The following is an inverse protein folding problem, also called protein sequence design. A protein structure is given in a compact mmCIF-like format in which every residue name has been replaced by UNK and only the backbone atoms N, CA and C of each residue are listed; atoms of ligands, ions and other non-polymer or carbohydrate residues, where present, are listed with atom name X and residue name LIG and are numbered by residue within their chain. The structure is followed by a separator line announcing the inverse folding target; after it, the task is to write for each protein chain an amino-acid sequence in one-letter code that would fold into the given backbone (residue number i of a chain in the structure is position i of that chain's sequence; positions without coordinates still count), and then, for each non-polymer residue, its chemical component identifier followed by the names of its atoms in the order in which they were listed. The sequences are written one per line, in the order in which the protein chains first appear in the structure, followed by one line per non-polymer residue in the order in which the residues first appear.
data_IF_266928624302
#
_entry.id   IF_266928624302
#
_cell.length_a   1.000
_cell.length_b   1.000
_cell.length_c   1.000
_cell.angle_alpha   90.00
_cell.angle_beta   90.00
_cell.angle_gamma   90.00
#
_symmetry.space_group_name_H-M   'P 1'
#
loop_
_entity.id
_entity.type
_entity.pdbx_description
1 polymer ?
#
# COMPACT_ATOMS: atom_id res chain seq x y z
N UNK A 1 -3.47 -2.03 12.06
CA UNK A 1 -3.50 -1.27 10.85
C UNK A 1 -4.50 -1.18 9.82
N UNK A 2 -5.00 -2.50 9.82
CA UNK A 2 -6.38 -2.55 9.06
C UNK A 2 -7.77 -1.58 10.04
N UNK A 3 -7.60 -2.04 10.73
CA UNK A 3 -9.07 -1.37 11.07
C UNK A 3 -8.54 0.56 11.66
N UNK A 4 -7.53 0.62 11.82
CA UNK A 4 -7.48 2.22 11.51
C UNK A 4 -7.30 2.65 10.07
N UNK A 5 -6.80 2.16 9.20
CA UNK A 5 -7.49 2.44 8.00
C UNK A 5 -8.77 2.47 7.30
N UNK A 6 -9.28 1.38 7.59
CA UNK A 6 -10.94 1.39 7.70
C UNK A 6 -11.28 2.71 8.15
N UNK A 7 -11.32 3.07 9.68
CA UNK A 7 -11.69 4.02 9.91
C UNK A 7 -12.00 5.29 9.54
N UNK A 8 -10.73 5.55 8.51
CA UNK A 8 -10.44 6.58 7.65
C UNK A 8 -11.01 6.47 6.37
N UNK A 9 -11.64 5.27 6.05
CA UNK A 9 -12.32 5.67 5.09
C UNK A 9 -13.59 6.22 4.81
N UNK A 10 -14.17 6.77 3.74
CA UNK A 10 -15.27 7.51 3.25
C UNK A 10 -16.04 6.54 3.46
N UNK A 11 -17.50 6.38 3.33
CA UNK A 11 -18.40 5.57 3.32
C UNK A 11 -18.95 5.18 2.03
N UNK A 12 -18.87 5.99 1.13
CA UNK A 12 -18.53 5.55 -0.40
C UNK A 12 -17.66 4.57 -0.48
N UNK A 13 -16.45 4.69 -0.31
CA UNK A 13 -15.30 3.48 -0.51
C UNK A 13 -15.16 2.57 0.64
N UNK A 14 -16.03 2.42 1.53
CA UNK A 14 -16.52 1.30 2.20
C UNK A 14 -17.56 0.45 1.65
N UNK A 15 -18.41 0.94 0.88
CA UNK A 15 -19.23 0.39 -0.21
C UNK A 15 -18.62 -0.08 -1.74
N UNK A 16 -17.80 0.23 -1.80
CA UNK A 16 -17.04 -0.21 -2.74
C UNK A 16 -15.93 -1.12 -2.65
N UNK A 17 -15.35 -1.64 -1.47
CA UNK A 17 -14.52 -2.33 -1.00
C UNK A 17 -14.97 -3.59 -1.23
N UNK A 18 -16.95 -3.61 -0.42
CA UNK A 18 -17.92 -4.82 0.09
C UNK A 18 -18.34 -5.43 -1.72
N UNK A 19 -18.22 -4.39 -2.49
CA UNK A 19 -18.58 -4.72 -3.77
C UNK A 19 -17.45 -5.26 -4.75
N UNK A 20 -16.14 -5.10 -4.58
CA UNK A 20 -14.86 -5.25 -4.74
C UNK A 20 -14.62 -7.10 -4.17
N UNK A 21 -15.33 -7.09 -2.72
CA UNK A 21 -15.37 -8.56 -2.47
C UNK A 21 -15.69 -9.64 -3.06
N UNK A 22 -17.25 -9.02 -3.20
CA UNK A 22 -17.90 -9.68 -3.86
C UNK A 22 -17.69 -10.15 -5.72
N UNK A 23 -16.84 -9.23 -6.14
CA UNK A 23 -15.89 -9.40 -7.18
C UNK A 23 -15.26 -10.54 -7.33
N UNK A 24 -14.54 -10.51 -6.16
CA UNK A 24 -13.43 -11.30 -5.64
C UNK A 24 -13.93 -13.19 -5.50
N UNK A 25 -14.87 -13.12 -5.17
CA UNK A 25 -15.10 -14.11 -4.84
C UNK A 25 -16.60 -14.89 -6.21
N UNK A 26 -17.12 -13.92 -6.77
CA UNK A 26 -17.27 -14.31 -8.31
C UNK A 26 -16.16 -15.12 -8.92
N UNK A 27 -14.85 -14.08 -9.18
CA UNK A 27 -13.86 -14.20 -9.74
C UNK A 27 -13.38 -15.29 -9.49
N UNK A 28 -13.01 -16.00 -8.22
CA UNK A 28 -12.76 -17.14 -7.40
C UNK A 28 -13.46 -18.37 -8.22
N UNK A 29 -14.97 -17.98 -7.90
CA UNK A 29 -15.65 -19.31 -8.34
C UNK A 29 -15.64 -19.67 -9.96
N UNK A 30 -15.50 -18.84 -10.59
CA UNK A 30 -15.39 -18.77 -11.94
C UNK A 30 -14.13 -19.39 -12.73
N UNK A 31 -12.97 -19.17 -11.48
CA UNK A 31 -11.83 -19.77 -11.77
C UNK A 31 -11.54 -21.27 -11.74
N UNK A 32 -12.53 -21.79 -10.32
CA UNK A 32 -12.71 -22.80 -10.16
C UNK A 32 -13.48 -23.30 -11.18
N UNK A 33 -14.72 -23.48 -11.69
CA UNK A 33 -15.15 -23.58 -12.48
C UNK A 33 -14.57 -24.04 -13.98
N UNK A 34 -14.11 -22.76 -14.46
CA UNK A 34 -13.21 -22.92 -15.44
C UNK A 34 -12.16 -24.58 -15.61
N UNK A 35 -11.42 -24.43 -14.29
CA UNK A 35 -10.42 -25.73 -14.23
C UNK A 35 -11.40 -26.98 -14.38
N UNK A 36 -12.40 -27.15 -13.33
CA UNK A 36 -13.59 -28.39 -13.03
C UNK A 36 -13.76 -28.64 -15.03
N UNK A 37 -14.48 -27.57 -15.34
CA UNK A 37 -14.71 -27.70 -16.99
C UNK A 37 -13.35 -28.48 -17.81
N UNK A 38 -12.27 -28.45 -17.79
CA UNK A 38 -11.03 -28.96 -18.37
C UNK A 38 -11.49 -30.73 -18.07
N UNK A 39 -11.37 -31.35 -17.23
CA UNK A 39 -11.48 -32.93 -17.45
C UNK A 39 -13.17 -33.28 -18.40
N UNK A 40 -14.12 -32.82 -17.91
CA UNK A 40 -15.35 -32.69 -19.21
C UNK A 40 -14.65 -33.14 -20.59
N UNK A 41 -13.90 -31.79 -20.48
CA UNK A 41 -13.24 -30.88 -22.07
C UNK A 41 -12.59 -32.02 -22.75
N UNK A 42 -11.37 -32.56 -21.85
CA UNK A 42 -10.25 -33.78 -21.97
C UNK A 42 -10.94 -34.93 -22.60
N UNK A 43 -12.30 -35.56 -21.68
CA UNK A 43 -12.42 -36.40 -21.26
C UNK A 43 -13.73 -36.91 -22.58
N UNK A 44 -14.16 -35.79 -23.02
CA UNK A 44 -14.97 -36.07 -24.46
C UNK A 44 -13.89 -36.09 -25.61
N UNK A 45 -13.30 -35.29 -25.69
CA UNK A 45 -11.84 -35.46 -26.60
C UNK A 45 -11.05 -37.18 -27.05
N UNK A 46 -10.89 -37.58 -25.42
CA UNK A 46 -10.34 -38.62 -25.51
C UNK A 46 -10.99 -40.32 -25.44
N UNK A 47 -12.50 -39.87 -24.87
CA UNK A 47 -13.29 -41.03 -24.91
C UNK A 47 -14.76 -40.54 -24.92
N UNK A 48 -15.62 -40.17 -25.79
CA UNK A 48 -16.60 -39.45 -25.89
C UNK A 48 -17.85 -40.88 -25.54
N UNK A 49 -17.33 -42.08 -25.41
CA UNK A 49 -18.40 -43.09 -25.26
C UNK A 49 -18.85 -43.19 -23.61
N UNK A 50 -17.54 -43.04 -22.96
CA UNK A 50 -17.22 -43.05 -21.56
C UNK A 50 -18.27 -41.62 -20.85
N UNK A 51 -17.97 -40.35 -21.30
CA UNK A 51 -18.60 -39.57 -20.84
C UNK A 51 -19.80 -39.54 -21.22
N UNK A 52 -20.47 -39.76 -22.24
CA UNK A 52 -21.71 -39.89 -22.77
C UNK A 52 -22.29 -40.44 -21.35
N UNK A 53 -22.12 -41.82 -21.01
CA UNK A 53 -22.54 -42.45 -19.66
C UNK A 53 -22.48 -41.83 -18.48
N UNK A 54 -22.12 -40.62 -18.16
CA UNK A 54 -21.66 -40.14 -16.72
C UNK A 54 -23.10 -39.30 -16.31
N UNK A 55 -23.37 -39.79 -15.31
CA UNK A 55 -24.70 -39.16 -14.60
C UNK A 55 -24.96 -37.43 -14.68
N UNK A 56 -23.80 -36.76 -14.59
CA UNK A 56 -24.08 -35.75 -14.40
C UNK A 56 -24.14 -35.26 -15.78
N UNK A 57 -23.74 -35.89 -16.60
CA UNK A 57 -23.90 -35.20 -18.28
C UNK A 57 -24.96 -35.39 -19.20
N UNK A 58 -26.25 -36.15 -18.15
CA UNK A 58 -27.29 -36.21 -18.84
C UNK A 58 -27.91 -35.21 -19.28
N UNK A 59 -28.17 -33.99 -18.42
CA UNK A 59 -29.10 -32.77 -18.12
C UNK A 59 -28.12 -31.65 -19.38
N UNK A 60 -27.25 -31.83 -19.72
CA UNK A 60 -26.63 -31.48 -21.01
C UNK A 60 -26.90 -31.83 -22.11
N UNK A 61 -26.59 -33.58 -22.27
CA UNK A 61 -27.05 -33.95 -23.55
C UNK A 61 -28.65 -33.98 -23.53
N UNK A 62 -29.36 -33.61 -22.60
CA UNK A 62 -30.72 -33.42 -23.06
C UNK A 62 -31.30 -31.89 -23.58
N UNK A 63 -30.00 -30.99 -22.97
CA UNK A 63 -30.49 -29.87 -23.21
C UNK A 63 -30.07 -29.45 -24.92
N UNK A 64 -29.14 -29.98 -24.89
CA UNK A 64 -28.36 -29.84 -26.09
C UNK A 64 -28.93 -30.77 -27.48
N UNK A 65 -29.72 -31.72 -27.16
CA UNK A 65 -29.99 -32.50 -28.09
C UNK A 65 -29.19 -33.54 -28.86
N UNK A 66 -28.62 -33.73 -27.89
CA UNK A 66 -27.35 -34.78 -28.82
C UNK A 66 -27.76 -36.16 -28.89
N UNK A 67 -27.84 -36.90 -29.56
CA UNK A 67 -28.01 -38.19 -29.97
C UNK A 67 -26.78 -39.42 -29.85
N UNK A 68 -26.00 -38.62 -30.13
CA UNK A 68 -24.59 -39.82 -30.64
C UNK A 68 -23.26 -38.93 -29.31
N UNK A 69 -22.68 -40.02 -29.61
CA UNK A 69 -21.40 -39.41 -28.18
C UNK A 69 -19.97 -38.05 -28.65
N UNK A 70 -20.31 -38.82 -30.10
CA UNK A 70 -19.28 -37.65 -30.92
C UNK A 70 -19.53 -36.28 -31.25
N UNK A 71 -21.19 -36.19 -31.18
CA UNK A 71 -21.73 -34.80 -31.25
C UNK A 71 -21.50 -34.18 -30.11
N UNK A 72 -20.97 -34.82 -28.67
CA UNK A 72 -20.96 -33.71 -27.97
C UNK A 72 -19.94 -33.16 -27.50
N UNK A 73 -18.30 -33.45 -28.75
CA UNK A 73 -17.01 -32.55 -28.49
C UNK A 73 -17.50 -31.23 -29.10
N UNK A 74 -18.15 -30.76 -30.29
CA UNK A 74 -18.51 -29.52 -30.26
C UNK A 74 -18.94 -28.80 -29.61
N UNK A 75 -20.10 -28.55 -29.37
CA UNK A 75 -20.51 -28.07 -27.74
C UNK A 75 -20.09 -27.80 -26.80
N UNK A 76 -19.55 -28.93 -25.82
CA UNK A 76 -18.78 -28.86 -24.81
C UNK A 76 -17.11 -27.98 -25.45
N UNK A 77 -16.70 -28.40 -26.61
CA UNK A 77 -15.68 -27.20 -26.74
C UNK A 77 -16.13 -25.80 -26.67
N UNK A 78 -17.22 -25.60 -26.92
CA UNK A 78 -17.57 -23.91 -27.33
C UNK A 78 -18.02 -23.78 -25.99
N UNK A 79 -18.68 -24.87 -24.88
CA UNK A 79 -18.54 -24.24 -23.49
C UNK A 79 -17.75 -24.14 -22.95
N UNK A 80 -16.53 -24.84 -22.89
CA UNK A 80 -15.26 -24.57 -22.50
C UNK A 80 -14.89 -23.34 -23.37
N UNK A 81 -14.71 -22.58 -23.77
CA UNK A 81 -13.83 -21.74 -24.77
C UNK A 81 -14.99 -20.31 -24.03
N UNK A 82 -16.28 -20.52 -24.13
CA UNK A 82 -16.81 -19.53 -23.37
C UNK A 82 -16.66 -19.18 -21.71
N UNK A 83 -16.53 -20.75 -20.91
CA UNK A 83 -16.14 -20.45 -19.57
C UNK A 83 -14.75 -20.11 -19.70
N UNK A 84 -13.51 -20.28 -20.25
CA UNK A 84 -12.30 -19.68 -20.57
C UNK A 84 -12.19 -18.15 -20.14
N UNK A 85 -13.27 -17.37 -21.47
CA UNK A 85 -12.95 -16.63 -22.33
C UNK A 85 -14.02 -15.66 -20.45
N UNK A 86 -14.66 -15.97 -20.14
CA UNK A 86 -15.45 -15.43 -19.31
C UNK A 86 -15.03 -15.45 -18.22
N UNK A 87 -14.24 -16.08 -17.62
CA UNK A 87 -12.95 -16.07 -16.57
C UNK A 87 -12.05 -14.80 -16.71
N UNK A 88 -11.37 -15.12 -18.14
CA UNK A 88 -10.20 -14.28 -18.49
C UNK A 88 -11.02 -12.41 -18.33
N UNK A 89 -12.07 -12.61 -18.87
CA UNK A 89 -13.11 -10.95 -18.50
C UNK A 89 -13.18 -10.89 -17.03
N UNK A 90 -13.49 -11.02 -16.45
CA UNK A 90 -13.58 -11.44 -15.08
C UNK A 90 -12.54 -11.31 -14.22
N UNK A 91 -11.45 -12.07 -14.20
CA UNK A 91 -10.37 -11.72 -13.44
C UNK A 91 -9.87 -9.87 -14.57
N UNK A 92 -9.90 -10.03 -15.63
CA UNK A 92 -9.29 -8.57 -16.18
C UNK A 92 -9.99 -7.44 -15.72
N UNK A 93 -11.39 -7.64 -15.44
CA UNK A 93 -12.15 -6.72 -14.37
C UNK A 93 -11.72 -6.23 -13.15
N UNK A 94 -11.70 -7.63 -12.29
CA UNK A 94 -11.26 -7.60 -10.96
C UNK A 94 -9.93 -6.52 -10.84
N UNK A 95 -8.61 -7.15 -11.80
CA UNK A 95 -7.86 -6.62 -11.41
C UNK A 95 -7.88 -5.02 -11.88
N UNK A 96 -8.46 -4.86 -13.02
CA UNK A 96 -8.76 -3.05 -12.90
C UNK A 96 -9.47 -2.53 -11.61
N UNK A 97 -10.64 -3.04 -11.10
CA UNK A 97 -11.44 -2.82 -10.25
C UNK A 97 -10.26 -2.16 -8.68
N UNK A 98 -9.47 -3.18 -8.70
CA UNK A 98 -8.48 -3.32 -7.22
C UNK A 98 -7.86 -2.18 -7.84
N UNK A 99 -6.89 -2.09 -8.87
CA UNK A 99 -5.79 -0.62 -9.17
C UNK A 99 -6.53 0.08 -8.94
N UNK A 100 -8.04 0.78 -9.70
CA UNK A 100 -8.47 1.83 -9.93
C UNK A 100 -9.20 1.85 -8.30
N UNK A 101 -9.43 1.13 -7.33
CA UNK A 101 -9.78 1.34 -6.27
C UNK A 101 -8.88 1.78 -5.09
N UNK A 102 -7.69 0.69 -5.45
CA UNK A 102 -6.41 1.34 -4.61
C UNK A 102 -5.83 2.95 -4.88
N UNK A 103 -5.96 3.03 -5.78
CA UNK A 103 -5.39 4.73 -6.54
C UNK A 103 -6.42 6.01 -6.17
N UNK A 104 -7.39 5.72 -5.82
CA UNK A 104 -8.50 5.91 -5.55
C UNK A 104 -8.46 6.67 -4.18
N UNK A 105 -8.19 5.45 -3.14
CA UNK A 105 -8.19 5.33 -1.46
C UNK A 105 -6.48 6.72 -1.55
N UNK A 106 -5.84 6.26 -2.49
CA UNK A 106 -4.52 7.10 -2.32
C UNK A 106 -4.63 8.03 -2.59
N UNK A 107 -5.54 8.55 -3.64
CA UNK A 107 -5.92 10.17 -3.58
C UNK A 107 -6.39 10.47 -2.61
N UNK A 108 -7.52 10.05 -2.05
CA UNK A 108 -8.38 10.70 -0.56
C UNK A 108 -7.19 10.39 0.23
N UNK A 109 -6.43 9.73 0.38
CA UNK A 109 -5.31 9.57 1.56
C UNK A 109 -4.66 10.81 1.67
N UNK A 110 -4.00 11.65 0.10
CA UNK A 110 -3.25 12.48 -0.05
C UNK A 110 -3.58 13.63 0.11
N UNK A 111 -4.79 13.83 -0.69
CA UNK A 111 -5.26 15.59 -0.10
C UNK A 111 -5.70 15.41 1.24
N UNK A 112 -5.89 14.46 2.34
CA UNK A 112 -6.40 14.18 3.97
C UNK A 112 -4.84 14.69 4.39
N UNK A 113 -3.96 13.97 4.20
CA UNK A 113 -2.71 13.92 4.90
C UNK A 113 -2.23 15.89 4.57
N UNK A 114 -2.20 16.55 3.08
CA UNK A 114 -1.95 17.43 2.81
C UNK A 114 -2.57 18.38 3.50
N UNK A 115 -3.94 18.72 3.40
CA UNK A 115 -4.79 19.29 4.19
C UNK A 115 -4.52 19.29 5.99
N UNK A 116 -4.47 18.51 6.45
CA UNK A 116 -4.29 18.16 7.89
C UNK A 116 -2.83 18.94 8.22
N UNK A 117 -1.71 18.84 7.18
CA UNK A 117 -0.70 19.60 7.18
C UNK A 117 -0.33 20.87 7.36
N UNK A 118 -1.17 21.41 6.44
CA UNK A 118 -1.36 22.86 6.08
C UNK A 118 -2.62 23.99 7.12
N UNK A 119 -3.26 22.69 7.90
CA UNK A 119 -4.11 23.39 9.19
C UNK A 119 -3.16 23.22 10.26
N UNK A 120 -2.36 22.75 10.60
CA UNK A 120 -1.20 22.73 11.84
C UNK A 120 -1.03 24.24 11.90
N UNK A 121 -0.38 24.19 13.46
CA UNK A 121 -0.21 25.84 13.86
C UNK A 121 1.29 25.83 13.84
N UNK A 122 1.63 26.98 13.27
CA UNK A 122 2.78 27.53 12.40
C UNK A 122 4.71 27.05 13.58
N UNK A 123 3.85 27.09 14.51
CA UNK A 123 4.74 26.11 15.94
C UNK A 123 4.89 24.94 14.93
N UNK A 124 3.77 23.93 15.28
CA UNK A 124 4.34 22.21 14.37
C UNK A 124 5.51 22.78 12.69
N UNK A 125 4.93 23.44 12.18
CA UNK A 125 5.89 23.59 10.56
C UNK A 125 7.38 23.95 10.98
N UNK A 126 7.28 24.82 11.97
CA UNK A 126 9.19 25.19 12.05
C UNK A 126 10.01 23.77 12.82
N UNK A 127 9.17 23.14 13.74
CA UNK A 127 9.82 22.31 14.46
C UNK A 127 10.03 21.23 13.50
N UNK A 128 9.35 20.88 12.45
CA UNK A 128 9.22 20.16 11.15
C UNK A 128 10.02 20.10 10.21
N UNK A 129 10.82 18.85 9.80
CA UNK A 129 12.08 19.29 8.57
C UNK A 129 11.04 19.00 7.04
N UNK A 130 10.47 20.07 6.52
CA UNK A 130 9.72 20.17 5.02
C UNK A 130 10.49 18.86 4.33
N UNK A 131 11.62 18.51 4.58
CA UNK A 131 11.87 17.26 4.00
C UNK A 131 11.11 16.32 3.86
N UNK A 132 10.99 16.02 4.91
CA UNK A 132 10.14 14.80 6.01
C UNK A 132 8.80 14.67 5.27
N UNK A 133 8.11 16.07 5.47
CA UNK A 133 6.44 16.26 5.04
C UNK A 133 5.75 16.16 3.44
N UNK A 134 7.16 16.49 2.61
CA UNK A 134 7.47 16.19 1.36
C UNK A 134 7.37 15.38 1.04
N UNK A 135 8.43 14.06 1.59
CA UNK A 135 8.69 12.43 1.61
C UNK A 135 7.09 12.23 1.73
N UNK A 136 6.68 12.24 2.79
CA UNK A 136 5.57 11.78 3.25
C UNK A 136 4.01 11.45 2.45
N UNK A 137 3.90 12.88 2.04
CA UNK A 137 2.85 13.27 1.34
C UNK A 137 3.12 12.45 -0.37
N UNK A 138 4.04 12.75 -1.15
CA UNK A 138 4.49 12.02 -2.33
C UNK A 138 4.92 10.60 -2.34
N UNK A 139 6.16 10.41 -2.00
CA UNK A 139 7.26 8.72 -1.92
C UNK A 139 6.75 7.77 -0.92
N UNK A 140 5.80 8.83 0.36
CA UNK A 140 5.25 7.65 1.72
C UNK A 140 4.29 7.17 1.09
N UNK A 141 3.55 7.80 0.58
CA UNK A 141 1.85 7.98 0.21
C UNK A 141 2.35 6.85 -1.23
N UNK A 142 2.39 6.95 -1.85
CA UNK A 142 2.84 6.10 -3.04
C UNK A 142 3.14 4.92 -2.80
N UNK A 143 4.25 4.85 -1.64
CA UNK A 143 4.72 3.08 -0.95
C UNK A 143 2.99 2.69 -0.48
N UNK A 144 2.36 3.20 -0.06
CA UNK A 144 1.03 3.08 0.75
C UNK A 144 0.43 2.17 -0.18
N UNK A 145 0.45 3.14 -1.27
CA UNK A 145 -0.65 2.65 -2.71
C UNK A 145 -0.26 0.96 -2.77
N UNK A 146 1.07 0.91 -3.19
CA UNK A 146 1.57 0.38 -4.20
C UNK A 146 1.95 -1.21 -3.01
N UNK A 147 2.68 -0.13 -1.60
CA UNK A 147 2.85 -1.25 -0.72
C UNK A 147 2.06 -1.91 0.14
N UNK A 148 0.74 -1.36 0.44
CA UNK A 148 -0.09 -1.90 1.39
C UNK A 148 -1.42 -2.32 0.64
N UNK A 149 -1.72 -1.09 0.18
CA UNK A 149 -3.34 -1.18 -0.57
C UNK A 149 -3.72 -2.47 -1.34
N UNK A 150 -2.69 -2.50 -2.31
CA UNK A 150 -2.77 -3.17 -3.05
C UNK A 150 -2.59 -4.83 -2.96
N UNK A 151 -1.52 -4.53 -2.38
CA UNK A 151 -0.89 -5.69 -1.89
C UNK A 151 -2.23 -6.71 -0.98
N UNK A 152 -2.82 -6.03 0.20
CA UNK A 152 -3.64 -6.71 0.66
C UNK A 152 -4.94 -7.00 -0.05
N UNK A 153 -5.75 -6.54 -1.40
CA UNK A 153 -6.64 -6.82 -1.58
C UNK A 153 -6.10 -7.78 -2.89
N UNK A 154 -4.80 -7.81 -2.98
CA UNK A 154 -4.53 -9.03 -3.91
C UNK A 154 -4.13 -10.28 -2.92
N UNK A 155 -3.57 -10.35 -1.50
CA UNK A 155 -3.82 -10.78 -0.62
C UNK A 155 -5.23 -12.01 -0.05
N UNK A 156 -6.25 -10.68 -0.28
CA UNK A 156 -7.51 -11.10 0.04
C UNK A 156 -8.27 -12.13 -1.28
N UNK A 157 -8.02 -11.50 -2.20
CA UNK A 157 -8.18 -12.28 -3.41
C UNK A 157 -7.65 -13.40 -3.65
N UNK A 158 -6.41 -14.01 -3.65
CA UNK A 158 -5.23 -14.80 -3.74
C UNK A 158 -5.67 -15.97 -2.45
N UNK A 159 -6.06 -15.63 -1.38
CA UNK A 159 -6.60 -16.21 -0.16
C UNK A 159 -7.98 -17.03 -0.81
N UNK A 160 -8.59 -16.14 -1.49
CA UNK A 160 -10.10 -16.96 -1.35
C UNK A 160 -9.93 -17.86 -2.78
N UNK A 161 -9.17 -17.60 -4.07
CA UNK A 161 -8.60 -18.49 -4.54
C UNK A 161 -8.43 -20.12 -4.14
N UNK A 162 -7.16 -19.48 -3.30
CA UNK A 162 -6.45 -21.25 -2.45
C UNK A 162 -8.21 -21.63 -1.77
N UNK A 163 -8.45 -20.88 -0.85
CA UNK A 163 -9.62 -21.98 -0.11
C UNK A 163 -10.59 -22.47 -1.38
N UNK A 164 -11.18 -21.73 -2.55
CA UNK A 164 -11.57 -22.87 -3.42
C UNK A 164 -10.96 -23.39 -4.04
N UNK A 165 -10.15 -23.50 -4.32
CA UNK A 165 -8.92 -24.67 -5.42
C UNK A 165 -8.79 -26.06 -3.84
N UNK A 166 -8.50 -25.14 -2.81
CA UNK A 166 -8.35 -26.32 -2.01
C UNK A 166 -9.73 -27.35 -1.74
N UNK A 167 -10.73 -26.33 -1.42
CA UNK A 167 -12.20 -26.87 -1.23
C UNK A 167 -12.46 -27.59 -2.59
N UNK A 168 -12.48 -27.47 -3.71
CA UNK A 168 -12.51 -28.86 -4.83
C UNK A 168 -11.71 -29.50 -4.81
N UNK A 169 -10.40 -29.39 -4.43
CA UNK A 169 -9.07 -30.87 -4.24
C UNK A 169 -9.75 -31.64 -3.36
N UNK A 170 -10.30 -31.20 -2.06
CA UNK A 170 -11.03 -32.35 -0.99
C UNK A 170 -12.07 -33.06 -1.56
N UNK A 171 -12.80 -32.13 -2.40
CA UNK A 171 -14.05 -32.95 -3.09
C UNK A 171 -13.39 -34.11 -4.04
N UNK A 172 -12.00 -34.21 -4.51
CA UNK A 172 -11.92 -35.17 -5.39
C UNK A 172 -10.87 -36.30 -4.61
N UNK A 173 -9.78 -35.53 -3.91
CA UNK A 173 -9.50 -36.87 -3.02
C UNK A 173 -8.81 -35.85 -1.91
N UNK A 174 -9.02 -36.21 -0.86
CA UNK A 174 -9.04 -36.08 0.77
C UNK A 174 -7.36 -36.05 0.88
N UNK A 175 -6.70 -37.17 0.32
CA UNK A 175 -5.23 -37.36 0.63
C UNK A 175 -4.11 -36.13 -0.16
N UNK A 176 -4.85 -35.90 -1.23
CA UNK A 176 -3.82 -35.59 -2.31
C UNK A 176 -4.20 -34.45 -2.24
N UNK A 177 -5.21 -33.26 -1.84
CA UNK A 177 -5.20 -32.47 -1.29
C UNK A 177 -4.56 -31.55 0.08
N UNK A 178 -4.64 -32.70 1.30
CA UNK A 178 -3.94 -32.84 2.70
C UNK A 178 -2.47 -32.74 2.50
N UNK A 179 -2.15 -33.40 1.07
CA UNK A 179 -0.35 -33.63 0.48
C UNK A 179 0.01 -32.25 0.34
N UNK A 180 -1.09 -31.72 -0.52
CA UNK A 180 -0.45 -30.26 -1.11
C UNK A 180 -0.85 -29.17 -0.32
N UNK A 181 -1.47 -28.85 0.49
CA UNK A 181 -1.59 -28.14 1.72
C UNK A 181 -0.58 -28.28 2.63
N UNK A 182 0.30 -29.33 3.18
CA UNK A 182 0.78 -29.82 4.42
C UNK A 182 2.16 -29.43 3.51
N UNK A 183 2.60 -29.93 2.60
CA UNK A 183 3.67 -29.83 1.50
C UNK A 183 3.94 -28.23 1.39
N UNK A 184 3.24 -27.50 0.62
CA UNK A 184 3.27 -26.03 0.15
C UNK A 184 3.08 -25.17 1.37
N UNK A 185 2.40 -25.44 2.56
CA UNK A 185 2.30 -25.20 3.45
C UNK A 185 3.32 -24.74 4.39
N UNK A 186 3.89 -26.02 4.62
CA UNK A 186 4.97 -26.09 5.77
C UNK A 186 6.28 -25.12 4.52
N UNK A 187 6.60 -25.50 3.54
CA UNK A 187 7.68 -24.91 3.07
C UNK A 187 7.70 -23.12 2.57
N UNK A 188 5.81 -22.69 2.43
CA UNK A 188 5.69 -21.37 2.50
C UNK A 188 6.58 -20.22 3.94
N UNK A 189 5.50 -21.22 4.53
CA UNK A 189 5.95 -20.89 6.57
C UNK A 189 7.24 -20.90 7.05
N UNK A 190 7.87 -21.53 6.07
CA UNK A 190 9.44 -21.92 6.43
C UNK A 190 10.26 -20.43 5.68
N UNK A 191 9.88 -20.30 4.66
CA UNK A 191 10.16 -19.18 4.04
C UNK A 191 10.26 -17.85 4.85
N UNK A 192 8.96 -17.74 5.00
CA UNK A 192 8.47 -16.75 5.84
C UNK A 192 9.04 -16.35 7.20
N UNK A 193 9.76 -17.77 7.74
CA UNK A 193 9.87 -17.34 9.10
C UNK A 193 11.63 -16.75 8.75
N UNK A 194 12.00 -17.45 7.66
CA UNK A 194 13.66 -16.73 7.41
C UNK A 194 13.42 -15.52 7.04
N UNK A 195 12.66 -15.02 6.02
CA UNK A 195 12.48 -13.96 5.29
C UNK A 195 11.97 -12.61 6.29
N UNK A 196 11.06 -12.72 7.43
CA UNK A 196 10.46 -11.31 7.87
C UNK A 196 11.35 -10.87 8.72
N UNK A 197 12.82 -11.14 9.25
CA UNK A 197 13.79 -9.84 10.06
C UNK A 197 14.29 -9.58 9.23
N UNK A 198 14.37 -9.77 7.96
CA UNK A 198 15.01 -9.39 6.59
C UNK A 198 13.99 -8.39 6.12
N UNK A 199 12.71 -8.55 5.70
CA UNK A 199 12.21 -7.48 5.22
C UNK A 199 11.74 -6.56 6.27
N UNK A 200 11.89 -6.61 7.77
CA UNK A 200 11.46 -5.58 8.51
C UNK A 200 12.94 -5.00 8.71
N UNK A 201 13.94 -4.94 8.73
CA UNK A 201 14.80 -4.36 8.76
C UNK A 201 15.09 -3.42 7.06
N UNK A 202 15.06 -4.21 6.41
CA UNK A 202 14.85 -3.48 5.15
C UNK A 202 13.91 -2.05 5.16
N UNK A 203 12.43 -2.70 5.42
CA UNK A 203 11.58 -1.43 5.69
C UNK A 203 11.63 -0.48 6.22
N UNK A 204 13.04 -0.70 7.42
CA UNK A 204 13.50 0.66 8.27
C UNK A 204 14.08 1.48 7.20
N UNK A 205 15.29 0.63 6.83
CA UNK A 205 16.29 1.49 5.69
C UNK A 205 15.51 1.96 4.68
N UNK A 206 14.70 1.78 4.23
CA UNK A 206 13.94 1.79 2.98
C UNK A 206 13.10 3.82 3.52
N UNK A 207 12.54 3.71 4.68
CA UNK A 207 11.79 4.67 5.05
C UNK A 207 12.64 6.02 5.53
N UNK A 208 14.03 5.38 6.07
CA UNK A 208 15.02 6.41 6.96
C UNK A 208 15.31 7.16 5.69
N UNK A 209 15.93 6.23 4.44
CA UNK A 209 16.97 6.40 3.42
C UNK A 209 16.29 7.47 2.68
N UNK A 210 15.21 7.27 1.99
CA UNK A 210 14.06 7.76 1.37
C UNK A 210 14.39 8.92 1.83
N UNK A 211 13.77 9.57 3.48
CA UNK A 211 14.05 10.83 3.93
C UNK A 211 15.62 11.66 3.55
N UNK A 212 16.20 10.82 3.73
CA UNK A 212 17.80 11.20 3.74
C UNK A 212 17.76 11.93 2.43
N UNK A 213 17.49 10.85 1.69
CA UNK A 213 17.62 11.21 -0.28
C UNK A 213 17.34 12.64 -0.53
N UNK A 214 15.49 12.55 -0.19
CA UNK A 214 15.03 13.85 -0.30
C UNK A 214 16.05 15.34 0.55
N UNK A 215 16.00 15.11 1.70
CA UNK A 215 16.86 15.99 2.22
C UNK A 215 18.07 16.29 1.80
N UNK A 216 18.64 15.72 1.21
CA UNK A 216 20.02 16.11 0.57
C UNK A 216 19.68 16.57 -0.83
N UNK A 217 18.60 16.18 -1.61
CA UNK A 217 18.62 17.13 -2.54
C UNK A 217 17.73 18.24 -2.23
N UNK A 218 16.97 18.69 -1.26
CA UNK A 218 16.48 20.22 -0.92
C UNK A 218 17.18 21.18 -0.79
N UNK A 219 18.39 20.45 0.09
CA UNK A 219 19.65 21.13 0.69
C UNK A 219 20.96 21.61 -0.56
N UNK A 220 20.88 20.30 -1.62
CA UNK A 220 22.11 20.69 -2.60
C UNK A 220 21.16 21.73 -3.65
N UNK A 221 19.76 21.30 -3.82
CA UNK A 221 19.22 22.59 -5.24
C UNK A 221 18.76 23.62 -4.78
N UNK A 222 18.57 23.79 -3.53
CA UNK A 222 18.28 25.01 -2.66
C UNK A 222 19.11 26.23 -2.62
N UNK A 223 20.53 25.34 -1.86
CA UNK A 223 21.64 26.12 -1.97
C UNK A 223 22.25 26.17 -3.25
N UNK A 224 21.81 26.35 -4.79
CA UNK A 224 22.61 25.97 -5.83
C UNK A 224 23.88 26.81 -5.84
N UNK A 225 23.11 28.00 -5.53
CA UNK A 225 24.37 28.86 -5.63
C UNK A 225 25.43 29.20 -5.37
N UNK A 226 25.43 28.88 -3.44
CA UNK A 226 26.50 28.73 -2.80
C UNK A 226 27.18 27.16 -3.11
N UNK A 227 26.58 25.99 -3.71
CA UNK A 227 26.74 24.82 -4.01
C UNK A 227 28.20 25.07 -5.60
N UNK A 228 27.73 26.12 -6.21
CA UNK A 228 28.57 26.76 -7.57
C UNK A 228 29.40 27.50 -7.37
N UNK A 229 29.03 28.52 -6.25
CA UNK A 229 30.41 29.43 -6.06
C UNK A 229 31.27 28.30 -5.12
N UNK A 230 31.27 27.58 -4.22
CA UNK A 230 31.79 26.76 -3.13
C UNK A 230 32.46 25.85 -3.64
N UNK A 231 32.11 25.29 -5.09
CA UNK A 231 32.53 24.12 -5.91
C UNK A 231 32.47 22.89 -5.29
N UNK A 232 31.53 22.97 -4.77
CA UNK A 232 30.59 21.57 -3.68
C UNK A 232 30.20 20.84 -3.96
N UNK A 233 30.05 20.55 -5.23
CA UNK A 233 29.05 19.48 -5.93
C UNK A 233 29.41 18.18 -5.76
N UNK A 234 30.44 18.05 -5.58
CA UNK A 234 31.16 16.62 -5.20
C UNK A 234 30.63 16.20 -3.97
N UNK A 235 30.52 16.82 -2.94
CA UNK A 235 29.89 16.98 -1.38
C UNK A 235 28.75 15.98 -1.41
N UNK A 236 27.72 17.42 -2.16
CA UNK A 236 26.13 16.89 -2.29
C UNK A 236 26.08 15.89 -3.16
N UNK A 237 26.96 15.53 -3.89
CA UNK A 237 26.50 14.03 -4.93
C UNK A 237 26.98 12.69 -4.07
N UNK A 238 27.77 13.11 -3.20
CA UNK A 238 28.48 11.97 -2.34
C UNK A 238 27.39 11.83 -0.93
N UNK A 239 26.81 12.95 -0.80
CA UNK A 239 25.82 12.66 0.17
C UNK A 239 24.19 12.16 -0.12
N UNK A 240 24.00 12.74 -1.58
CA UNK A 240 23.07 12.02 -2.27
C UNK A 240 23.21 10.49 -2.33
N UNK A 241 24.30 9.84 -2.81
CA UNK A 241 24.68 8.74 -2.77
C UNK A 241 24.53 7.61 -1.81
N UNK A 242 25.21 7.98 -0.49
CA UNK A 242 25.18 7.37 0.47
C UNK A 242 24.00 6.95 1.05
N UNK A 243 22.85 7.89 0.87
CA UNK A 243 21.70 7.61 1.06
C UNK A 243 20.78 6.87 -0.28
N UNK A 244 20.95 6.89 -0.81
CA UNK A 244 20.49 6.65 -2.23
C UNK A 244 20.47 5.46 -2.18
N UNK A 245 21.95 4.60 -2.34
CA UNK A 245 22.80 3.16 -2.32
C UNK A 245 22.07 2.39 -1.33
N UNK A 246 21.90 2.68 0.21
CA UNK A 246 21.26 1.53 1.01
C UNK A 246 19.63 1.44 0.35
N UNK A 247 18.85 2.71 0.29
CA UNK A 247 17.52 2.65 -0.06
C UNK A 247 17.37 1.60 -1.74
N UNK A 248 18.25 2.01 -2.28
CA UNK A 248 18.38 0.81 -3.91
C UNK A 248 18.72 -0.51 -3.56
N UNK A 249 19.44 -0.85 -2.46
CA UNK A 249 19.70 -2.39 -2.37
C UNK A 249 18.59 -2.60 -1.12
N UNK A 250 18.16 -2.04 -0.20
CA UNK A 250 17.41 -3.03 0.75
C UNK A 250 15.49 -2.92 -0.45
N UNK A 251 15.92 -2.17 -1.14
CA UNK A 251 14.30 -2.01 -2.52
C UNK A 251 14.39 -3.50 -3.37
N UNK A 252 15.94 -3.71 -3.85
CA UNK A 252 16.18 -4.82 -4.61
C UNK A 252 15.88 -5.96 -3.56
N UNK A 253 16.86 -6.08 -2.21
CA UNK A 253 16.81 -7.08 -1.57
C UNK A 253 15.28 -7.55 -1.58
N UNK A 254 14.10 -6.96 -1.09
CA UNK A 254 12.77 -7.12 -0.65
C UNK A 254 11.81 -7.71 -1.90
N UNK A 255 12.69 -6.59 -3.37
CA UNK A 255 12.04 -7.63 -4.83
C UNK A 255 12.09 -9.02 -5.04
N UNK A 256 13.63 -9.26 -4.42
CA UNK A 256 13.81 -10.54 -4.63
C UNK A 256 12.96 -11.41 -3.87
N UNK A 257 13.02 -10.81 -2.40
CA UNK A 257 12.74 -11.93 -1.68
C UNK A 257 11.28 -12.37 -1.98
N UNK A 258 10.58 -11.59 -2.44
CA UNK A 258 9.26 -11.76 -2.82
C UNK A 258 8.70 -12.33 -3.86
N UNK A 259 9.84 -12.34 -4.77
CA UNK A 259 9.93 -13.23 -6.10
C UNK A 259 10.60 -14.62 -6.24
N UNK A 260 11.65 -14.60 -5.56
CA UNK A 260 12.40 -15.59 -5.28
C UNK A 260 11.86 -17.37 -4.97
N UNK A 261 10.33 -17.18 -3.65
CA UNK A 261 10.17 -18.66 -3.44
C UNK A 261 9.59 -19.25 -4.91
N UNK A 262 9.00 -18.55 -5.83
CA UNK A 262 8.39 -19.09 -6.94
C UNK A 262 9.17 -19.89 -7.26
N UNK A 263 10.59 -19.72 -7.97
CA UNK A 263 11.20 -20.42 -8.75
C UNK A 263 12.05 -21.78 -7.72
N UNK A 264 11.62 -21.60 -6.82
CA UNK A 264 12.29 -23.07 -5.87
C UNK A 264 11.24 -24.05 -5.65
N UNK A 265 9.81 -23.51 -5.42
CA UNK A 265 8.51 -24.21 -5.30
C UNK A 265 8.39 -24.62 -6.99
N UNK A 266 8.69 -24.28 -7.94
CA UNK A 266 8.45 -25.16 -8.89
C UNK A 266 9.20 -25.93 -9.60
N UNK A 267 10.56 -25.66 -9.15
CA UNK A 267 11.33 -26.55 -8.95
C UNK A 267 11.22 -28.18 -8.38
N UNK A 268 11.08 -27.72 -6.73
CA UNK A 268 9.72 -28.57 -6.69
C UNK A 268 9.22 -29.72 -6.09
N UNK A 269 8.27 -28.92 -7.44
CA UNK A 269 6.86 -29.44 -7.61
C UNK A 269 7.09 -30.19 -9.04
N UNK A 270 7.97 -29.99 -9.79
CA UNK A 270 8.17 -30.81 -11.18
C UNK A 270 9.36 -32.05 -10.77
N UNK A 271 10.19 -31.71 -9.28
CA UNK A 271 10.99 -33.19 -8.83
C UNK A 271 9.74 -34.01 -8.05
N UNK A 272 9.16 -33.68 -7.39
CA UNK A 272 7.82 -34.53 -6.55
C UNK A 272 7.38 -35.35 -7.65
N UNK A 273 6.78 -34.16 -8.96
CA UNK A 273 5.92 -34.81 -10.15
C UNK A 273 6.94 -36.58 -10.72
N UNK A 274 8.31 -35.56 -11.19
CA UNK A 274 9.45 -36.90 -11.62
C UNK A 274 9.03 -38.26 -10.81
N UNK A 275 9.78 -37.99 -9.55
CA UNK A 275 9.64 -38.93 -8.39
C UNK A 275 8.51 -39.95 -8.17
N UNK A 276 7.30 -39.53 -8.33
CA UNK A 276 5.95 -40.15 -8.18
C UNK A 276 5.60 -40.90 -9.39
N UNK A 277 6.08 -39.92 -10.96
CA UNK A 277 5.76 -40.77 -12.42
C UNK A 277 7.03 -41.73 -11.69
N UNK A 278 8.06 -41.93 -11.66
CA UNK A 278 9.07 -43.21 -11.29
C UNK A 278 8.39 -44.24 -10.32
N UNK A 279 8.28 -43.51 -9.17
CA UNK A 279 7.60 -44.91 -8.49
C UNK A 279 6.49 -45.52 -9.09
N UNK A 280 5.10 -44.67 -9.59
CA UNK A 280 4.14 -45.67 -10.30
C UNK A 280 4.61 -46.41 -11.31
N UNK A 281 6.02 -46.12 -12.35
CA UNK A 281 6.03 -46.64 -13.63
C UNK A 281 7.12 -48.02 -13.06
N UNK A 282 7.48 -48.07 -11.65
CA UNK A 282 7.89 -49.41 -11.03
C UNK A 282 6.54 -50.45 -10.59
N UNK A 283 5.53 -50.08 -10.63
CA UNK A 283 4.34 -51.04 -10.37
C UNK A 283 3.45 -51.81 -11.24
N UNK A 284 2.74 -52.93 -11.46
CA UNK A 284 2.59 -53.85 -12.66
C UNK A 284 0.94 -53.08 -12.99
N UNK A 285 1.42 -52.27 -14.31
CA UNK A 285 -0.09 -51.72 -14.94
C UNK A 285 0.30 -50.31 -14.28
N UNK A 286 1.32 -50.03 -13.95
CA UNK A 286 0.99 -48.39 -13.03
C UNK A 286 1.21 -47.22 -14.29
N UNK A 287 1.84 -47.15 -14.93
CA UNK A 287 1.80 -46.51 -16.47
C UNK A 287 0.57 -45.96 -16.78
N UNK A 288 -0.57 -47.00 -16.89
CA UNK A 288 -1.56 -46.44 -17.63
C UNK A 288 -2.48 -45.62 -16.53
N UNK A 289 -2.51 -45.95 -15.15
CA UNK A 289 -3.10 -45.54 -14.45
C UNK A 289 -2.70 -43.89 -13.54
N UNK A 290 -0.94 -43.88 -13.88
CA UNK A 290 -0.49 -42.45 -13.60
C UNK A 290 -0.73 -41.52 -14.32
N UNK A 291 -0.54 -41.62 -15.86
CA UNK A 291 -0.69 -40.23 -16.60
C UNK A 291 -2.13 -39.28 -15.75
N UNK A 292 -3.46 -40.04 -15.67
CA UNK A 292 -4.22 -39.20 -15.17
C UNK A 292 -4.38 -38.45 -14.20
N UNK A 293 -3.43 -39.19 -12.56
CA UNK A 293 -3.16 -38.83 -11.89
C UNK A 293 -1.84 -37.53 -11.76
N UNK A 294 -0.69 -37.75 -12.30
CA UNK A 294 0.22 -36.87 -12.88
C UNK A 294 -0.85 -35.66 -13.47
N UNK A 295 -1.64 -36.30 -14.84
CA UNK A 295 -2.18 -34.69 -15.29
C UNK A 295 -2.67 -34.15 -13.95
N UNK A 296 -3.35 -34.51 -13.35
CA UNK A 296 -4.24 -33.76 -12.16
C UNK A 296 -3.18 -33.28 -11.08
N UNK A 297 -2.09 -33.65 -10.83
CA UNK A 297 -1.21 -33.01 -10.43
C UNK A 297 -0.64 -31.80 -11.08
N UNK A 298 -0.28 -32.24 -11.98
CA UNK A 298 0.23 -30.85 -12.77
C UNK A 298 -0.59 -29.56 -13.62
N UNK A 299 -2.03 -30.21 -13.37
CA UNK A 299 -3.10 -28.98 -13.23
C UNK A 299 -2.90 -28.50 -12.70
N UNK A 300 -3.06 -28.66 -11.07
CA UNK A 300 -3.32 -28.54 -9.78
C UNK A 300 -1.81 -28.12 -9.03
N UNK A 301 -1.04 -28.08 -9.63
CA UNK A 301 -0.13 -27.18 -9.17
C UNK A 301 0.27 -26.29 -9.76
N UNK A 302 -0.05 -25.87 -11.42
CA UNK A 302 0.12 -24.85 -12.13
C UNK A 302 -0.84 -23.57 -12.02
N UNK A 303 -2.14 -24.27 -10.71
CA UNK A 303 -3.08 -23.26 -10.62
C UNK A 303 -2.49 -22.88 -8.95
N UNK A 304 -2.17 -23.70 -8.02
CA UNK A 304 -2.02 -23.86 -7.31
C UNK A 304 -1.01 -22.64 -6.71
N UNK A 305 0.33 -22.69 -7.11
CA UNK A 305 1.49 -22.12 -7.52
C UNK A 305 1.52 -20.63 -7.32
N UNK A 306 0.93 -20.40 -8.55
CA UNK A 306 0.61 -18.94 -8.73
C UNK A 306 -0.45 -18.17 -7.97
N UNK A 307 -1.11 -18.61 -7.38
CA UNK A 307 -1.75 -18.26 -5.97
C UNK A 307 -1.17 -18.20 -4.61
N UNK A 308 -0.50 -19.32 -4.28
CA UNK A 308 0.28 -19.45 -3.20
C UNK A 308 1.45 -17.90 -3.55
N UNK A 309 2.07 -18.33 -4.67
CA UNK A 309 3.44 -16.92 -4.96
C UNK A 309 2.48 -15.51 -4.50
N UNK A 310 1.46 -15.33 -5.33
CA UNK A 310 0.57 -13.91 -5.50
C UNK A 310 0.10 -13.24 -3.76
N UNK A 311 -0.28 -14.63 -3.02
CA UNK A 311 -0.17 -14.48 -1.72
C UNK A 311 0.76 -14.11 -0.91
N UNK A 312 2.46 -15.07 -1.28
CA UNK A 312 3.59 -14.76 -0.47
C UNK A 312 3.99 -13.30 -1.25
N UNK A 313 3.71 -13.30 -2.00
CA UNK A 313 4.16 -11.44 -2.83
C UNK A 313 3.32 -10.08 -2.14
N UNK A 314 2.31 -10.64 -1.82
CA UNK A 314 1.78 -9.80 -0.96
C UNK A 314 2.04 -9.43 0.12
N UNK A 315 2.35 -10.59 0.93
CA UNK A 315 2.60 -10.31 2.40
C UNK A 315 3.99 -9.81 2.53
N UNK A 316 4.73 -10.32 1.91
CA UNK A 316 6.39 -10.28 2.02
C UNK A 316 6.27 -8.31 1.34
N UNK A 317 5.46 -8.11 0.22
CA UNK A 317 5.11 -6.43 -0.07
C UNK A 317 5.05 -5.74 1.11
N UNK A 318 4.01 -6.03 1.81
CA UNK A 318 3.37 -5.69 2.96
C UNK A 318 4.71 -4.99 4.08
N UNK A 319 5.02 -6.61 4.29
CA UNK A 319 6.12 -6.22 5.72
C UNK A 319 7.25 -5.00 5.10
N UNK A 320 7.34 -5.55 4.07
CA UNK A 320 8.64 -4.56 3.23
C UNK A 320 8.75 -2.76 3.71
N UNK A 321 6.68 -2.53 3.39
CA UNK A 321 6.70 -1.42 3.61
C UNK A 321 5.84 -1.02 4.58
N UNK A 322 5.61 -1.63 5.66
CA UNK A 322 5.14 -1.47 6.95
C UNK A 322 5.70 -0.04 7.57
N UNK A 323 6.69 0.69 7.18
CA UNK A 323 7.23 1.46 8.52
C UNK A 323 6.50 2.49 7.79
N UNK A 324 7.11 3.15 6.52
CA UNK A 324 6.56 3.95 5.42
C UNK A 324 4.61 3.99 5.67
N UNK A 325 4.39 2.83 6.29
CA UNK A 325 2.82 2.95 6.12
C UNK A 325 3.04 3.52 8.12
N UNK A 326 3.58 3.24 8.50
CA UNK A 326 3.11 4.03 10.39
C UNK A 326 3.75 5.43 10.13
N UNK A 327 4.33 6.09 9.46
CA UNK A 327 4.97 7.39 9.22
C UNK A 327 3.30 7.99 8.85
N UNK A 328 2.82 7.58 7.46
CA UNK A 328 1.69 7.93 7.14
C UNK A 328 0.31 8.06 7.84
N UNK A 329 -0.03 6.87 8.84
CA UNK A 329 -1.17 7.00 9.85
C UNK A 329 -0.44 7.95 10.54
N UNK A 330 0.71 8.22 11.18
CA UNK A 330 0.72 8.94 12.51
C UNK A 330 0.44 10.88 11.58
N UNK A 331 0.51 11.17 10.51
CA UNK A 331 0.40 12.29 9.67
C UNK A 331 -1.23 12.21 9.43
N UNK A 332 -1.58 11.12 9.18
CA UNK A 332 -3.10 11.08 9.31
C UNK A 332 -3.73 11.53 10.56
N UNK A 333 -3.01 11.11 11.76
CA UNK A 333 -3.64 11.41 12.99
C UNK A 333 -3.89 12.62 13.50
N UNK A 334 -3.34 13.45 12.66
CA UNK A 334 -3.07 15.25 13.07
C UNK A 334 -4.75 15.35 13.36
N UNK A 335 -4.81 16.30 14.30
CA UNK A 335 -6.21 16.88 14.38
C UNK A 335 -6.34 18.18 13.62
N UNK A 336 -7.36 18.07 12.88
CA UNK A 336 -8.03 19.12 12.20
C UNK A 336 -8.46 20.35 13.12
N UNK A 337 -8.52 21.24 13.12
CA UNK A 337 -8.85 22.48 13.75
C UNK A 337 -10.74 22.94 13.60
N UNK A 338 -11.20 22.69 14.42
CA UNK A 338 -12.48 22.97 14.56
C UNK A 338 -13.03 23.96 13.52
N UNK A 339 -12.21 24.77 12.74
CA UNK A 339 -12.25 25.83 11.78
C UNK A 339 -12.00 25.61 10.32
N UNK A 340 -11.18 24.62 10.18
CA UNK A 340 -10.56 23.77 8.74
C UNK A 340 -11.85 23.87 7.52
N UNK A 341 -13.44 23.91 8.50
CA UNK A 341 -14.53 23.75 7.31
C UNK A 341 -14.70 24.97 7.15
N UNK A 342 -14.43 25.78 8.34
CA UNK A 342 -15.39 26.86 7.93
C UNK A 342 -14.64 28.39 6.80
N UNK A 343 -15.78 28.91 6.29
CA UNK A 343 -15.06 30.20 5.69
C UNK A 343 -13.75 30.94 6.43
N UNK A 344 -12.69 31.70 5.91
CA UNK A 344 -12.60 32.62 6.55
C UNK A 344 -13.25 33.95 7.14
N UNK A 345 -12.26 34.14 8.43
CA UNK A 345 -13.48 35.44 9.15
C UNK A 345 -12.90 36.26 8.00
N UNK A 346 -13.97 37.53 8.60
CA UNK A 346 -13.72 38.75 8.54
C UNK A 346 -12.41 38.98 8.97
N UNK A 347 -11.66 39.90 8.26
CA UNK A 347 -10.62 40.31 8.49
C UNK A 347 -10.31 41.37 9.75
N UNK A 348 -9.70 41.92 10.76
CA UNK A 348 -9.61 42.61 11.67
C UNK A 348 -8.75 43.59 11.29
N UNK A 349 -9.97 44.53 11.65
CA UNK A 349 -10.03 45.89 11.45
C UNK A 349 -8.59 47.16 12.11
N UNK A 350 -7.39 47.18 11.58
CA UNK A 350 -6.44 47.91 11.84
C UNK A 350 -6.50 49.49 12.21
N UNK A 351 -6.18 50.42 12.71
CA UNK A 351 -6.89 51.91 12.99
C UNK A 351 -5.45 52.49 13.36
N UNK A 352 -4.60 52.04 14.51
CA UNK A 352 -3.71 53.01 15.60
C UNK A 352 -3.02 52.54 15.89
N UNK A 353 -2.73 51.08 16.11
CA UNK A 353 -1.21 50.24 16.35
C UNK A 353 -1.69 49.39 17.33
N UNK A 354 -0.29 48.44 16.97
CA UNK A 354 -0.24 47.27 17.52
C UNK A 354 0.97 47.20 19.03
N UNK A 355 0.55 46.82 20.20
CA UNK A 355 0.98 46.72 21.29
C UNK A 355 1.54 45.50 22.04
N UNK A 356 2.67 45.37 22.06
CA UNK A 356 3.11 44.21 22.94
C UNK A 356 3.25 44.56 24.80
N UNK A 357 2.64 43.94 25.17
CA UNK A 357 2.63 43.98 26.74
C UNK A 357 3.40 43.01 27.69
N UNK A 358 4.62 43.17 28.08
CA UNK A 358 5.41 41.99 28.64
C UNK A 358 5.50 40.81 28.38
N UNK A 359 5.52 40.75 26.76
CA UNK A 359 5.80 39.93 26.03
C UNK A 359 7.11 38.61 26.16
N UNK A 360 6.75 37.33 26.40
CA UNK A 360 7.51 36.56 26.61
C UNK A 360 7.23 35.63 25.49
N UNK A 361 8.61 35.11 25.46
CA UNK A 361 8.12 33.85 24.41
C UNK A 361 9.63 32.69 24.75
N UNK A 362 9.13 31.24 24.59
CA UNK A 362 9.94 30.25 24.22
C UNK A 362 9.00 29.15 23.42
N UNK A 363 10.52 28.17 23.12
CA UNK A 363 9.30 27.63 21.89
C UNK A 363 8.84 26.38 22.79
N UNK A 364 9.37 25.58 23.90
CA UNK A 364 9.02 24.79 24.81
C UNK A 364 9.25 24.90 25.96
N UNK A 365 8.63 24.51 26.83
CA UNK A 365 8.14 24.86 28.38
C UNK A 365 9.63 24.95 29.29
N UNK A 366 10.39 23.89 28.95
CA UNK A 366 11.65 23.95 29.69
C UNK A 366 12.93 24.61 28.23
N UNK A 367 12.75 25.08 27.48
CA UNK A 367 13.71 25.81 26.98
C UNK A 367 14.17 27.05 26.88
N UNK A 368 15.25 27.64 26.84
CA UNK A 368 15.95 29.04 26.96
C UNK A 368 14.70 30.11 26.91
N UNK A 369 14.30 31.09 27.39
CA UNK A 369 13.54 32.56 26.74
C UNK A 369 14.21 32.83 25.64
N UNK A 370 13.37 32.94 24.48
CA UNK A 370 14.07 33.58 23.52
C UNK A 370 13.48 34.94 23.05
N UNK A 371 12.39 35.19 24.07
CA UNK A 371 11.76 36.96 24.15
C UNK A 371 11.55 37.02 25.50
N UNK A 372 12.02 38.09 26.49
CA UNK A 372 11.48 38.59 28.02
C UNK A 372 11.42 39.83 27.65
N UNK A 373 10.59 39.83 28.46
CA UNK A 373 9.81 41.31 28.56
C UNK A 373 9.46 42.62 27.77
N UNK A 374 9.24 41.79 26.70
CA UNK A 374 9.23 42.80 25.77
C UNK A 374 7.57 43.45 25.94
N UNK A 375 8.20 45.26 25.71
CA UNK A 375 7.13 46.32 25.80
C UNK A 375 7.42 46.92 24.24
N UNK A 376 6.69 46.76 23.24
CA UNK A 376 6.92 48.21 22.34
C UNK A 376 5.19 48.70 21.39
N UNK A 377 4.81 49.65 21.17
CA UNK A 377 4.00 49.77 20.45
C UNK A 377 4.59 50.35 19.10
N UNK A 378 3.59 49.77 18.15
CA UNK A 378 3.89 50.36 16.62
C UNK A 378 2.70 50.66 16.20
N UNK A 379 3.19 52.48 16.06
CA UNK A 379 1.91 52.86 15.23
C UNK A 379 1.47 52.41 13.70
N UNK A 380 0.52 52.50 13.28
CA UNK A 380 0.09 52.26 11.93
C UNK A 380 0.35 53.24 11.13
N UNK A 381 1.02 52.72 9.86
CA UNK A 381 2.30 53.34 8.88
C UNK A 381 3.59 54.03 9.14
N UNK A 382 3.85 53.49 10.67
CA UNK A 382 5.28 53.52 10.77
C UNK A 382 5.86 52.59 9.85
N UNK A 383 7.63 52.79 9.79
CA UNK A 383 8.39 52.13 9.84
C UNK A 383 9.79 51.90 10.09
N UNK A 384 9.69 50.42 11.33
CA UNK A 384 10.50 50.29 11.99
C UNK A 384 11.11 48.95 11.07
N UNK A 385 12.45 49.02 12.30
CA UNK A 385 13.53 47.93 11.52
C UNK A 385 14.03 47.41 12.93
N UNK A 386 14.29 46.26 13.25
CA UNK A 386 14.81 44.93 14.48
C UNK A 386 15.99 44.86 13.70
N UNK A 387 16.76 45.53 14.69
CA UNK A 387 18.51 45.28 14.94
C UNK A 387 19.03 44.17 16.01
N UNK A 388 19.98 43.68 15.03
CA UNK A 388 20.25 42.67 16.56
C UNK A 388 21.19 41.53 15.84
N UNK A 389 22.07 40.80 16.63
CA UNK A 389 22.81 39.56 16.41
C UNK A 389 22.15 38.18 15.63
N UNK A 390 22.46 37.52 15.24
CA UNK A 390 21.98 36.61 14.59
C UNK A 390 21.20 35.48 15.58
N UNK A 391 20.29 34.84 16.08
CA UNK A 391 19.93 34.04 17.18
C UNK A 391 18.80 34.99 18.25
N UNK A 392 19.17 36.71 17.76
CA UNK A 392 18.12 37.56 19.07
C UNK A 392 16.89 37.60 18.91
N UNK A 393 16.15 36.73 18.09
CA UNK A 393 14.64 36.44 18.34
C UNK A 393 14.25 37.53 17.59
N UNK A 394 14.66 38.49 16.83
CA UNK A 394 13.82 39.13 16.06
C UNK A 394 12.91 38.80 15.15
N UNK A 395 13.50 37.14 14.11
CA UNK A 395 12.35 36.38 13.28
C UNK A 395 11.23 36.12 14.67
N UNK A 396 11.29 35.71 15.84
CA UNK A 396 10.45 34.77 16.31
C UNK A 396 9.53 36.38 16.87
N UNK A 397 10.05 37.43 16.92
CA UNK A 397 9.01 39.11 17.23
C UNK A 397 8.02 39.49 16.12
N UNK A 398 8.72 39.07 14.73
CA UNK A 398 7.90 39.09 13.82
C UNK A 398 6.92 37.99 14.03
N UNK A 399 7.03 36.71 13.73
CA UNK A 399 6.16 35.90 13.66
C UNK A 399 4.61 35.97 14.87
N UNK A 400 5.41 36.80 15.85
CA UNK A 400 4.73 36.88 17.06
C UNK A 400 3.77 38.06 16.96
N UNK A 401 4.33 39.08 15.88
CA UNK A 401 3.15 40.08 15.75
C UNK A 401 2.33 39.96 14.81
N UNK A 402 2.94 39.09 13.75
CA UNK A 402 1.74 38.66 13.09
C UNK A 402 0.98 37.26 13.27
N UNK A 403 0.67 37.06 14.54
CA UNK A 403 -0.01 36.22 15.10
C UNK A 403 0.64 34.79 14.49
N UNK A 404 1.49 34.50 14.06
CA UNK A 404 1.86 33.13 13.50
C UNK A 404 1.63 32.18 14.90
N UNK A 405 3.03 32.89 15.67
CA UNK A 405 3.53 32.23 17.03
C UNK A 405 2.33 33.15 18.26
N UNK A 406 1.67 32.09 19.33
CA UNK A 406 1.06 33.05 20.32
C UNK A 406 2.18 32.83 21.79
N UNK A 407 1.67 34.57 21.88
CA UNK A 407 3.38 34.59 23.41
C UNK A 407 3.05 33.49 23.98
N UNK A 408 4.44 33.38 25.35
CA UNK A 408 3.97 32.40 25.82
C UNK A 408 3.92 32.85 27.64
N UNK A 409 3.62 34.42 27.45
CA UNK A 409 3.45 35.05 28.52
C UNK A 409 3.51 36.42 28.22
N UNK A 410 2.56 37.43 28.81
CA UNK A 410 2.10 38.82 28.17
C UNK A 410 1.00 38.91 27.21
N UNK A 411 0.66 39.89 26.56
CA UNK A 411 -0.37 40.31 25.52
C UNK A 411 0.08 41.10 23.95
N UNK A 412 -0.10 40.18 22.51
CA UNK A 412 -0.37 41.02 21.84
C UNK A 412 -1.76 42.05 21.94
N UNK A 413 -1.60 43.03 21.53
CA UNK A 413 -2.75 43.95 21.53
C UNK A 413 -2.95 44.56 19.91
N UNK A 414 -3.89 44.41 19.19
CA UNK A 414 -4.49 45.48 18.25
C UNK A 414 -4.99 46.47 18.58
N UNK A 415 -5.33 47.84 18.38
CA UNK A 415 -6.23 48.73 18.69
C UNK A 415 -6.93 48.01 20.00
N UNK A 416 -6.52 47.68 20.86
CA UNK A 416 -6.88 47.44 22.37
C UNK A 416 -7.11 46.44 22.71
N UNK A 417 -7.83 45.67 21.39
CA UNK A 417 -8.44 43.92 21.21
C UNK A 417 -7.06 43.36 21.24
N UNK A 418 -7.11 42.22 22.71
CA UNK A 418 -6.22 41.00 22.55
C UNK A 418 -6.02 40.38 21.55
N UNK A 419 -5.19 39.88 21.30
CA UNK A 419 -5.17 38.63 20.33
C UNK A 419 -4.88 36.93 20.97
N UNK A 420 -5.88 36.43 20.49
CA UNK A 420 -5.67 34.95 21.07
C UNK A 420 -6.28 33.65 19.96
N UNK A 421 -6.38 32.66 20.72
CA UNK A 421 -6.51 32.09 19.68
C UNK A 421 -8.03 31.25 19.01
N UNK A 422 -8.85 32.45 19.35
CA UNK A 422 -10.35 32.46 18.42
C UNK A 422 -10.36 33.71 17.59
N UNK A 423 -9.31 34.74 17.62
CA UNK A 423 -9.58 36.12 17.07
C UNK A 423 -8.00 36.13 15.93
N UNK A 424 -7.40 35.05 16.32
CA UNK A 424 -5.81 35.50 15.63
C UNK A 424 -6.05 34.98 13.68
N UNK A 425 -6.90 34.31 13.12
CA UNK A 425 -7.20 34.49 11.68
C UNK A 425 -7.56 35.45 11.17
N UNK A 426 -8.41 36.25 12.25
CA UNK A 426 -8.99 37.64 12.12
C UNK A 426 -8.01 39.14 11.22
N UNK A 427 -6.75 38.42 12.61
CA UNK A 427 -5.72 39.19 12.25
C UNK A 427 -4.54 38.93 11.16
#
# INVERSE_FOLDING_TARGET
MLTSLWCHLTKRRQKQSWLLLVLMIISSFLEVVSLGAVLPFLGVLTAPDQVYQYSFMLPIIQILGVTEPNQLIFPITILFIIAVLLTGLVRLTLLYAITRFSYAIGADLSISIYRRTLYQEYSVHISRNSSEVINSIITKTNTVIGGILTPILMLISSTILLISIIGVLFLIDINIALSAFIGFGVLYWLVIQYTKVRLKDNSQIIADQSTQMIKSLQEGLGGIRDVLIDGTQQFYCQLYRSADLPLRRASGDNVFISGSPRYIMEAIAMILIAVLAYTMSQQEGGMIMAIPILGALAIGAQRLLPALQQAYSAYSTIKGSKISFQDVLVLMSQSLPKYADQPPGRPMTFLKEIKLTNLGFCYEKDSPWVLKNINLTLKKGSRIGFIGVTGSGKSTLLDIIMGLLPPTSGKLMIDQQPINSQNCRAW
#
